data_IF_535942125327
#
_entry.id   IF_535942125327
#
_cell.length_a   1.000
_cell.length_b   1.000
_cell.length_c   1.000
_cell.angle_alpha   90.00
_cell.angle_beta   90.00
_cell.angle_gamma   90.00
#
_symmetry.space_group_name_H-M   'P 1'
#
loop_
_entity.id
_entity.type
_entity.pdbx_description
1 polymer ?
#
# COMPACT_ATOMS: atom_id res chain seq x y z
N UNK A 1 -16.23 13.03 6.94
CA UNK A 1 -15.01 12.74 6.68
C UNK A 1 -13.99 12.52 7.09
N UNK A 2 -13.26 11.61 7.10
CA UNK A 2 -11.91 11.52 8.40
C UNK A 2 -10.99 12.63 7.62
N UNK A 3 -10.34 13.12 8.79
CA UNK A 3 -9.25 14.36 8.49
C UNK A 3 -7.94 13.81 7.72
N UNK A 4 -8.15 13.89 6.54
CA UNK A 4 -6.40 13.51 6.18
C UNK A 4 -5.26 13.66 7.30
N UNK A 5 -5.08 14.09 7.82
CA UNK A 5 -3.97 13.86 8.98
C UNK A 5 -4.03 13.09 9.79
N UNK A 6 -4.94 11.71 10.12
CA UNK A 6 -5.56 11.17 10.78
C UNK A 6 -5.10 10.08 9.65
N UNK A 7 -5.20 9.53 8.57
CA UNK A 7 -5.26 8.62 7.56
C UNK A 7 -3.94 7.58 7.75
N UNK A 8 -3.56 6.69 7.94
CA UNK A 8 -2.72 5.57 7.55
C UNK A 8 -2.20 5.42 6.40
N UNK A 9 -1.08 5.76 6.10
CA UNK A 9 -0.21 5.64 4.24
C UNK A 9 0.27 4.27 4.56
N UNK A 10 -0.38 3.94 3.74
CA UNK A 10 -0.06 2.23 3.50
C UNK A 10 0.73 1.85 1.83
N UNK A 11 1.76 1.32 1.26
CA UNK A 11 2.42 1.05 0.43
C UNK A 11 1.98 -0.25 0.01
N UNK A 12 1.21 -0.58 -1.08
CA UNK A 12 0.80 -2.05 -1.71
C UNK A 12 1.65 -2.06 -3.17
N UNK A 13 2.46 -2.77 -3.02
CA UNK A 13 3.68 -3.27 -4.12
C UNK A 13 2.98 -3.71 -5.04
N UNK A 14 3.27 -2.99 -6.59
CA UNK A 14 2.81 -3.22 -8.05
C UNK A 14 3.59 -4.50 -8.30
N UNK A 15 3.18 -4.98 -8.85
CA UNK A 15 3.83 -6.23 -9.74
C UNK A 15 3.41 -7.44 -9.56
N UNK A 16 4.44 -8.50 -9.75
CA UNK A 16 4.14 -10.03 -8.88
C UNK A 16 3.82 -10.27 -7.37
N UNK A 17 3.91 -9.18 -6.61
CA UNK A 17 3.07 -9.23 -5.17
C UNK A 17 1.77 -8.42 -5.19
N UNK A 18 1.30 -7.72 -6.38
CA UNK A 18 0.42 -6.87 -6.16
C UNK A 18 -0.95 -8.00 -5.68
N UNK A 19 -1.58 -8.76 -5.90
CA UNK A 19 -2.41 -9.94 -6.31
C UNK A 19 -2.47 -10.51 -4.99
N UNK A 20 -1.49 -10.84 -4.81
CA UNK A 20 -1.24 -11.82 -3.19
C UNK A 20 -1.42 -10.89 -2.19
N UNK A 21 -1.06 -9.58 -2.25
CA UNK A 21 -1.32 -8.64 -1.40
C UNK A 21 -2.64 -8.18 -1.29
N UNK A 22 -3.44 -7.85 -2.07
CA UNK A 22 -4.85 -7.51 -1.91
C UNK A 22 -5.43 -8.46 -1.18
N UNK A 23 -5.03 -9.84 -2.11
CA UNK A 23 -5.71 -11.20 -1.27
C UNK A 23 -5.41 -11.07 0.02
N UNK A 24 -4.09 -11.21 0.43
CA UNK A 24 -4.23 -11.21 1.98
C UNK A 24 -4.85 -10.19 2.80
N UNK A 25 -4.54 -8.94 2.19
CA UNK A 25 -5.27 -8.15 2.87
C UNK A 25 -6.94 -8.21 2.93
N UNK A 26 -7.56 -8.57 1.66
CA UNK A 26 -9.03 -9.51 1.93
C UNK A 26 -9.53 -10.18 2.94
N UNK A 27 -8.44 -10.62 3.09
CA UNK A 27 -8.47 -12.32 4.17
C UNK A 27 -8.36 -11.33 5.86
N UNK A 28 -7.80 -10.18 5.51
CA UNK A 28 -8.24 -9.52 7.00
C UNK A 28 -9.23 -8.44 7.19
N UNK A 29 -10.34 -8.63 6.32
CA UNK A 29 -11.83 -7.84 5.98
C UNK A 29 -11.06 -6.10 5.69
N UNK A 30 -9.90 -5.82 4.80
CA UNK A 30 -9.66 -5.01 3.70
C UNK A 30 -9.78 -5.21 2.48
N UNK A 31 -11.06 -4.62 2.06
CA UNK A 31 -11.45 -4.68 0.67
C UNK A 31 -10.26 -2.99 -0.09
N UNK A 32 -9.84 -4.25 -0.98
CA UNK A 32 -9.24 -2.83 -2.19
C UNK A 32 -9.70 -3.31 -3.38
N UNK A 33 -10.02 -1.81 -3.92
CA UNK A 33 -10.49 -1.37 -4.92
C UNK A 33 -9.37 -0.58 -6.17
N UNK A 34 -8.92 -1.63 -6.72
CA UNK A 34 -7.88 -1.07 -7.87
C UNK A 34 -8.26 -0.76 -9.05
N UNK A 35 -8.08 0.24 -9.38
CA UNK A 35 -8.39 1.25 -10.89
C UNK A 35 -7.10 0.34 -12.01
N UNK A 36 -7.24 0.19 -13.41
CA UNK A 36 -6.61 -0.38 -13.83
C UNK A 36 -5.20 0.97 -14.62
N UNK A 37 -5.33 2.36 -13.85
CA UNK A 37 -4.77 3.00 -14.15
C UNK A 37 -4.33 4.22 -12.95
N UNK A 38 -4.96 3.99 -11.60
CA UNK A 38 -4.50 4.24 -10.75
C UNK A 38 -3.43 3.74 -9.55
N UNK A 39 -2.58 4.86 -9.29
CA UNK A 39 -1.52 4.97 -8.47
C UNK A 39 -2.17 4.98 -6.70
N UNK A 40 -3.40 5.29 -6.82
CA UNK A 40 -3.67 5.33 -5.19
C UNK A 40 -5.30 4.41 -5.38
N UNK A 41 -5.44 3.24 -4.88
CA UNK A 41 -6.87 2.48 -5.06
C UNK A 41 -7.45 2.92 -3.62
N UNK A 42 -8.48 2.16 -3.66
CA UNK A 42 -9.88 2.85 -2.84
C UNK A 42 -9.73 1.40 -1.52
N UNK A 43 -10.22 1.94 -0.63
CA UNK A 43 -10.28 0.83 0.42
C UNK A 43 -12.22 0.95 0.96
N UNK A 44 -12.10 -0.20 1.63
CA UNK A 44 -13.65 -0.31 2.67
C UNK A 44 -13.33 0.77 4.00
N UNK A 45 -12.38 0.58 4.02
CA UNK A 45 -11.55 1.89 5.18
C UNK A 45 -11.40 3.08 4.92
N UNK A 46 -11.81 3.71 5.74
CA UNK A 46 -11.69 5.39 5.42
C UNK A 46 -10.62 5.60 5.79
N UNK A 47 -9.92 5.00 7.19
CA UNK A 47 -8.48 5.40 8.04
C UNK A 47 -7.40 4.97 7.09
N UNK A 48 -7.62 4.41 5.75
CA UNK A 48 -6.82 3.62 5.22
C UNK A 48 -6.58 4.71 3.64
N UNK A 49 -5.13 4.96 3.78
CA UNK A 49 -4.46 6.06 2.49
C UNK A 49 -3.64 5.23 1.74
N UNK A 50 -4.09 4.69 0.74
CA UNK A 50 -3.33 3.12 0.09
C UNK A 50 -2.78 3.79 -1.46
N UNK A 51 -1.31 3.59 -1.48
CA UNK A 51 -0.26 3.91 -2.63
C UNK A 51 0.33 2.55 -3.20
N UNK A 52 -0.04 2.21 -4.31
CA UNK A 52 0.83 1.46 -4.89
C UNK A 52 1.80 1.72 -5.91
N UNK A 53 2.92 1.30 -5.59
CA UNK A 53 4.56 1.70 -5.24
C UNK A 53 5.18 0.31 -5.66
N UNK A 54 6.30 0.18 -6.66
CA UNK A 54 7.00 -1.09 -6.67
C UNK A 54 7.98 -1.21 -5.67
N UNK A 55 8.13 -2.84 -5.72
CA UNK A 55 8.50 -3.16 -4.14
C UNK A 55 9.68 -2.41 -3.94
N UNK A 56 10.76 -2.53 -4.80
CA UNK A 56 11.85 -1.73 -4.90
C UNK A 56 11.66 -0.27 -3.99
N UNK A 57 11.04 0.45 -4.33
CA UNK A 57 10.80 1.66 -3.78
C UNK A 57 10.44 2.13 -2.68
N UNK A 58 9.30 0.86 -1.80
CA UNK A 58 8.92 1.35 -0.80
C UNK A 58 9.75 1.67 0.55
N UNK A 59 10.79 0.77 0.59
CA UNK A 59 11.78 1.20 1.77
C UNK A 59 12.09 3.29 1.31
N UNK A 60 12.94 3.25 0.42
CA UNK A 60 13.32 4.67 0.26
C UNK A 60 11.72 5.75 0.57
N UNK A 61 10.26 5.45 -0.02
CA UNK A 61 9.64 6.33 0.05
C UNK A 61 9.05 6.27 2.06
N UNK A 62 9.52 5.10 2.49
CA UNK A 62 9.03 4.79 4.32
C UNK A 62 10.13 5.74 4.92
N UNK A 63 11.39 5.70 3.99
CA UNK A 63 12.54 6.73 4.94
C UNK A 63 12.21 8.02 4.94
N UNK A 64 11.42 8.46 3.59
CA UNK A 64 11.62 9.96 3.22
C UNK A 64 10.09 10.15 4.14
N UNK A 65 9.14 9.53 4.50
CA UNK A 65 7.98 9.51 5.75
C UNK A 65 6.71 10.04 4.57
N UNK A 66 7.21 9.58 3.47
CA UNK A 66 5.66 9.39 2.19
C UNK A 66 4.78 8.52 2.33
N UNK A 67 4.90 7.50 3.13
CA UNK A 67 4.00 6.36 3.51
C UNK A 67 4.56 5.92 4.74
N UNK A 68 3.83 5.45 5.72
CA UNK A 68 3.83 5.19 7.41
C UNK A 68 4.05 3.55 7.27
N UNK A 69 3.77 2.70 6.22
CA UNK A 69 4.08 1.13 6.23
C UNK A 69 4.08 0.41 4.72
N UNK A 70 4.35 -0.34 4.36
CA UNK A 70 4.11 -0.84 2.90
C UNK A 70 4.97 -2.27 2.85
N UNK A 71 4.46 -3.11 1.91
CA UNK A 71 4.46 -4.45 1.69
C UNK A 71 5.83 -4.47 0.67
N UNK A 72 6.92 -4.98 1.08
CA UNK A 72 7.52 -5.51 0.04
C UNK A 72 8.40 -6.39 -0.13
N UNK A 73 9.15 -7.06 -1.28
CA UNK A 73 9.73 -8.35 -1.08
C UNK A 73 11.30 -8.18 0.07
N UNK A 74 11.63 -9.41 0.95
CA UNK A 74 12.69 -9.34 1.46
C UNK A 74 13.92 -9.11 1.16
N UNK A 75 14.09 -9.44 -0.17
CA UNK A 75 15.20 -9.11 -0.81
C UNK A 75 15.29 -7.18 -0.65
N UNK A 76 14.73 -6.71 -0.69
CA UNK A 76 14.79 -5.38 -1.13
C UNK A 76 14.74 -4.40 0.11
N UNK A 77 14.44 -4.69 1.33
CA UNK A 77 14.57 -4.40 2.53
C UNK A 77 16.15 -4.99 3.07
N UNK A 78 17.06 -5.57 2.47
CA UNK A 78 18.11 -5.79 2.99
C UNK A 78 19.39 -5.00 2.22
N UNK A 79 18.64 -4.91 0.93
CA UNK A 79 19.74 -4.31 0.08
C UNK A 79 19.86 -2.41 0.38
#
# INVERSE_FOLDING_TARGET
MPDPSRTLKVAIPKGSLQDPTIELLAKAGYEIYVSSRGLRPSSNDPELDLYMIRAQEIGRYLGQGFIDCGITGYDWAYE
#
